data_IF_335383566090
#
_entry.id   IF_335383566090
#
_cell.length_a   1.000
_cell.length_b   1.000
_cell.length_c   1.000
_cell.angle_alpha   90.00
_cell.angle_beta   90.00
_cell.angle_gamma   90.00
#
_symmetry.space_group_name_H-M   'P 1'
#
loop_
_entity.id
_entity.type
_entity.pdbx_description
1 polymer ?
#
# COMPACT_ATOMS: atom_id res chain seq x y z
N UNK A 1 -21.41 -24.53 26.15
CA UNK A 1 -20.34 -23.88 25.38
C UNK A 1 -21.03 -23.06 24.08
N UNK A 2 -21.35 -22.00 24.52
CA UNK A 2 -22.07 -20.72 23.84
C UNK A 2 -21.47 -20.55 22.69
N UNK A 3 -21.13 -20.63 21.91
CA UNK A 3 -20.43 -19.87 20.71
C UNK A 3 -20.60 -18.41 20.80
N UNK A 4 -19.07 -17.52 21.15
CA UNK A 4 -19.79 -16.05 21.05
C UNK A 4 -19.75 -15.64 19.47
N UNK A 5 -20.52 -16.33 18.72
CA UNK A 5 -20.73 -16.30 17.32
C UNK A 5 -22.55 -16.18 16.95
N UNK A 6 -23.10 -16.65 18.44
CA UNK A 6 -24.89 -16.68 17.94
C UNK A 6 -25.47 -15.17 18.37
N UNK A 7 -25.07 -13.86 18.09
CA UNK A 7 -25.24 -13.02 18.45
C UNK A 7 -25.60 -12.74 16.72
N UNK A 8 -27.00 -12.36 16.42
CA UNK A 8 -27.16 -11.97 15.76
C UNK A 8 -27.25 -10.85 14.94
N UNK A 9 -26.00 -10.39 14.07
CA UNK A 9 -25.69 -9.93 13.55
C UNK A 9 -26.64 -8.92 13.01
N UNK A 10 -27.18 -7.59 13.04
CA UNK A 10 -27.96 -6.60 12.76
C UNK A 10 -27.84 -5.94 11.71
N UNK A 11 -29.03 -5.36 10.54
CA UNK A 11 -28.69 -5.21 9.39
C UNK A 11 -27.99 -3.27 9.71
N UNK A 12 -27.95 -3.15 10.71
CA UNK A 12 -27.72 -2.07 11.07
C UNK A 12 -26.37 -1.85 11.18
N UNK A 13 -25.74 -2.71 12.18
CA UNK A 13 -24.14 -3.05 11.90
C UNK A 13 -23.35 -3.42 11.09
N UNK A 14 -24.06 -4.48 10.09
CA UNK A 14 -23.74 -4.66 8.65
C UNK A 14 -23.81 -3.29 7.48
N UNK A 15 -24.38 -2.34 8.23
CA UNK A 15 -24.56 -0.83 7.11
C UNK A 15 -22.61 -0.24 7.94
N UNK A 16 -23.05 -0.46 8.86
CA UNK A 16 -21.88 0.65 9.93
C UNK A 16 -20.45 -0.14 9.44
N UNK A 17 -20.62 -1.37 9.81
CA UNK A 17 -19.54 -2.32 9.14
C UNK A 17 -18.66 -2.14 7.51
N UNK A 18 -19.70 -1.57 6.73
CA UNK A 18 -19.32 -1.17 5.33
C UNK A 18 -19.18 0.07 5.26
N UNK A 19 -19.72 0.96 6.25
CA UNK A 19 -19.05 2.34 6.44
C UNK A 19 -18.18 2.55 6.82
N UNK A 20 -17.59 1.96 8.10
CA UNK A 20 -16.17 1.91 8.24
C UNK A 20 -15.20 1.36 7.39
N UNK A 21 -15.33 0.55 6.14
CA UNK A 21 -14.90 -0.27 5.35
C UNK A 21 -14.37 0.74 4.15
N UNK A 22 -15.60 1.06 3.78
CA UNK A 22 -15.40 2.37 2.82
C UNK A 22 -14.38 3.75 3.11
N UNK A 23 -14.79 3.95 4.65
CA UNK A 23 -13.70 5.11 5.45
C UNK A 23 -12.63 4.89 5.34
N UNK A 24 -12.34 3.54 5.95
CA UNK A 24 -10.75 2.63 5.65
C UNK A 24 -10.25 2.99 4.40
N UNK A 25 -10.76 2.51 3.19
CA UNK A 25 -10.50 2.82 1.76
C UNK A 25 -9.71 3.85 1.44
N UNK A 26 -10.84 4.91 1.81
CA UNK A 26 -10.49 6.65 1.29
C UNK A 26 -9.24 7.52 1.90
N UNK A 27 -9.46 6.77 3.54
CA UNK A 27 -8.10 7.46 4.24
C UNK A 27 -7.08 6.65 3.86
N UNK A 28 -6.78 5.28 3.29
CA UNK A 28 -5.77 4.66 2.63
C UNK A 28 -5.37 5.53 1.76
N UNK A 29 -5.98 5.87 0.75
CA UNK A 29 -5.61 6.36 -0.59
C UNK A 29 -5.42 7.63 0.09
N UNK A 30 -5.79 8.88 0.68
CA UNK A 30 -5.63 9.94 1.27
C UNK A 30 -4.15 10.15 1.83
N UNK A 31 -4.18 9.05 2.94
CA UNK A 31 -3.15 8.94 3.44
C UNK A 31 -1.53 8.72 2.57
N UNK A 32 -1.45 8.49 1.23
CA UNK A 32 -0.60 8.01 0.43
C UNK A 32 -0.39 9.24 -0.53
N UNK A 33 -1.45 9.51 -1.05
CA UNK A 33 -1.65 11.04 -1.75
C UNK A 33 -1.11 11.98 -1.04
N UNK A 34 -1.14 12.38 0.60
CA UNK A 34 -0.74 13.57 0.73
C UNK A 34 1.04 13.14 1.59
N UNK A 35 1.04 11.93 1.18
CA UNK A 35 2.33 11.38 1.58
C UNK A 35 2.45 11.16 3.59
N UNK A 36 0.94 11.36 4.00
CA UNK A 36 0.97 11.06 5.37
C UNK A 36 1.21 9.89 6.01
N UNK A 37 2.52 9.43 6.36
CA UNK A 37 2.53 7.66 7.05
C UNK A 37 2.14 7.58 8.27
N UNK A 38 1.59 8.79 9.31
CA UNK A 38 1.06 8.63 10.51
C UNK A 38 0.00 7.69 10.46
N UNK A 39 -1.40 8.95 9.58
CA UNK A 39 -2.02 8.36 9.19
C UNK A 39 -2.15 6.85 8.67
N UNK A 40 -1.55 6.29 7.46
CA UNK A 40 -1.49 5.38 6.68
C UNK A 40 -1.10 4.33 7.70
N UNK A 41 -0.06 4.17 8.86
CA UNK A 41 -0.07 3.47 10.22
C UNK A 41 -1.33 2.85 10.84
N UNK A 42 -1.81 4.02 10.91
CA UNK A 42 -2.98 3.97 11.78
C UNK A 42 -4.38 3.25 10.55
N UNK A 43 -4.87 2.99 9.86
CA UNK A 43 -5.67 2.36 8.77
C UNK A 43 -5.47 1.36 8.17
N UNK A 44 -3.92 0.76 8.12
CA UNK A 44 -3.64 -0.47 7.59
C UNK A 44 -4.37 -1.76 8.68
N UNK A 45 -3.84 -1.56 9.81
CA UNK A 45 -4.26 -2.43 11.02
C UNK A 45 -5.95 -2.55 11.14
N UNK A 46 -6.66 -1.14 10.72
CA UNK A 46 -7.84 -1.09 10.76
C UNK A 46 -8.68 -1.97 9.85
N UNK A 47 -8.17 -2.19 8.27
CA UNK A 47 -8.09 -2.88 7.23
C UNK A 47 -7.89 -3.99 7.47
N UNK A 48 -7.21 -4.62 7.92
CA UNK A 48 -6.55 -5.83 8.12
C UNK A 48 -7.49 -6.59 9.29
N UNK A 49 -8.30 -5.57 10.04
CA UNK A 49 -9.19 -6.16 10.96
C UNK A 49 -10.36 -6.45 10.60
N UNK A 50 -10.94 -5.66 9.35
CA UNK A 50 -11.57 -5.71 8.59
C UNK A 50 -11.98 -6.84 7.52
N UNK A 51 -10.67 -7.25 6.59
CA UNK A 51 -10.34 -8.63 6.05
C UNK A 51 -10.59 -9.73 7.00
N UNK A 52 -10.36 -9.62 8.58
CA UNK A 52 -10.88 -10.31 9.06
C UNK A 52 -12.01 -11.20 9.66
N UNK A 53 -12.67 -9.94 9.79
CA UNK A 53 -14.13 -10.05 10.09
C UNK A 53 -15.05 -10.51 8.56
N UNK A 54 -14.90 -10.12 7.65
CA UNK A 54 -15.40 -10.93 6.38
C UNK A 54 -14.58 -12.44 6.64
N UNK A 55 -13.53 -12.70 7.09
CA UNK A 55 -12.98 -14.11 6.40
C UNK A 55 -13.92 -14.77 7.68
N UNK A 56 -14.54 -14.21 8.93
CA UNK A 56 -15.44 -15.31 9.96
C UNK A 56 -16.50 -14.99 9.53
N UNK A 57 -17.09 -13.85 8.74
CA UNK A 57 -18.69 -13.99 8.32
C UNK A 57 -19.28 -15.11 8.15
N UNK A 58 -20.65 -15.91 8.22
CA UNK A 58 -20.75 -17.13 7.71
C UNK A 58 -20.94 -16.89 6.46
N UNK A 59 -20.54 -18.02 5.64
CA UNK A 59 -19.95 -18.48 4.54
C UNK A 59 -19.41 -17.46 3.85
N UNK A 60 -18.18 -16.45 4.34
CA UNK A 60 -17.11 -15.83 4.30
C UNK A 60 -18.01 -14.64 3.54
N UNK A 61 -17.13 -14.50 2.26
CA UNK A 61 -17.15 -13.03 1.57
C UNK A 61 -18.92 -13.36 0.81
N UNK A 62 -19.50 -14.49 0.32
CA UNK A 62 -20.41 -14.90 -0.11
C UNK A 62 -21.59 -14.70 0.82
N UNK A 63 -21.07 -14.97 2.15
CA UNK A 63 -22.32 -14.96 2.54
C UNK A 63 -22.52 -13.18 3.00
N UNK A 64 -21.26 -12.59 3.47
CA UNK A 64 -21.94 -11.39 3.50
C UNK A 64 -22.24 -10.48 2.09
N UNK A 65 -21.87 -10.88 1.10
CA UNK A 65 -22.65 -10.56 -0.53
C UNK A 65 -24.07 -10.80 -0.23
N UNK A 66 -24.57 -12.43 -0.08
CA UNK A 66 -25.98 -12.35 0.17
C UNK A 66 -26.68 -11.73 1.06
N UNK A 67 -25.75 -11.33 2.11
CA UNK A 67 -26.69 -10.73 3.54
C UNK A 67 -26.48 -8.93 2.88
N UNK A 68 -25.68 -8.26 2.20
CA UNK A 68 -26.10 -7.38 1.67
C UNK A 68 -27.45 -6.88 0.73
N UNK A 69 -27.52 -8.19 -0.38
CA UNK A 69 -27.90 -8.05 -1.77
C UNK A 69 -29.62 -8.19 -0.49
N UNK A 70 -29.78 -8.60 0.55
CA UNK A 70 -31.18 -9.10 1.26
C UNK A 70 -31.59 -7.98 2.14
N UNK A 71 -30.58 -6.65 2.19
CA UNK A 71 -30.85 -5.66 3.10
C UNK A 71 -32.22 -4.71 2.54
N UNK A 72 -32.93 -3.85 3.28
CA UNK A 72 -33.57 -3.12 2.69
C UNK A 72 -33.28 -2.35 1.91
N UNK A 73 -34.40 -1.67 1.20
CA UNK A 73 -34.15 -1.36 -0.45
C UNK A 73 -33.38 0.38 -0.11
N UNK A 74 -34.15 0.91 1.15
CA UNK A 74 -33.56 2.09 1.80
C UNK A 74 -31.95 1.85 1.78
N UNK A 75 -31.55 0.97 2.15
CA UNK A 75 -30.16 0.80 2.63
C UNK A 75 -28.98 0.29 1.19
N UNK A 76 -29.79 -0.20 0.18
CA UNK A 76 -28.94 -0.81 -0.87
C UNK A 76 -28.31 0.25 -1.37
N UNK A 77 -28.88 1.09 -2.27
CA UNK A 77 -28.29 2.12 -2.90
C UNK A 77 -27.08 2.87 -2.21
N UNK A 78 -27.70 3.54 -1.38
CA UNK A 78 -26.41 4.05 -0.44
C UNK A 78 -25.07 3.15 -0.78
N UNK A 79 -25.25 2.17 0.08
CA UNK A 79 -24.27 0.75 0.50
C UNK A 79 -23.38 0.34 -1.49
N UNK A 80 -24.66 0.21 -2.11
CA UNK A 80 -23.96 0.22 -3.33
C UNK A 80 -23.29 1.19 -4.16
N UNK A 81 -23.49 2.76 -3.90
CA UNK A 81 -22.62 3.63 -4.40
C UNK A 81 -21.14 3.77 -3.44
N UNK A 82 -21.15 3.49 -1.82
CA UNK A 82 -20.28 3.21 -1.05
C UNK A 82 -19.51 2.52 -1.44
N UNK A 83 -20.12 0.86 -2.39
CA UNK A 83 -18.72 0.04 -2.17
C UNK A 83 -18.36 0.44 -3.84
N UNK A 84 -18.63 1.42 -4.71
CA UNK A 84 -18.02 1.33 -5.67
C UNK A 84 -17.11 2.42 -5.48
N UNK A 85 -17.09 3.26 -4.70
CA UNK A 85 -16.44 4.74 -4.46
C UNK A 85 -14.97 3.86 -3.59
N UNK A 86 -15.63 2.87 -2.78
CA UNK A 86 -14.40 2.01 -2.03
C UNK A 86 -13.30 1.12 -3.00
N UNK A 87 -14.06 0.74 -4.05
CA UNK A 87 -13.31 0.08 -5.05
C UNK A 87 -12.40 0.64 -5.65
N UNK A 88 -13.05 2.02 -6.21
CA UNK A 88 -12.28 2.88 -7.00
C UNK A 88 -10.93 3.33 -6.29
N UNK A 89 -11.32 3.84 -4.63
CA UNK A 89 -10.01 4.19 -4.12
C UNK A 89 -9.47 3.05 -3.91
N UNK A 90 -9.49 2.00 -3.54
CA UNK A 90 -8.62 0.80 -3.68
C UNK A 90 -7.73 0.94 -4.51
N UNK A 91 -8.31 0.49 -5.87
CA UNK A 91 -7.20 0.69 -6.94
C UNK A 91 -6.60 1.84 -7.27
N UNK A 92 -6.82 3.25 -6.81
CA UNK A 92 -6.35 4.50 -7.02
C UNK A 92 -5.00 4.22 -5.81
N UNK A 93 -5.37 3.72 -4.94
CA UNK A 93 -4.01 3.40 -3.73
C UNK A 93 -3.24 2.38 -4.03
N UNK A 94 -3.75 1.23 -4.64
CA UNK A 94 -2.31 0.68 -5.24
C UNK A 94 -1.72 0.73 -6.67
N UNK A 95 -2.57 1.71 -7.53
CA UNK A 95 -1.50 2.22 -8.08
C UNK A 95 -0.78 3.23 -7.67
N UNK A 96 -0.98 4.08 -6.96
CA UNK A 96 -0.05 5.23 -6.16
C UNK A 96 1.05 4.36 -5.59
N UNK A 97 0.83 3.31 -4.92
CA UNK A 97 1.56 2.09 -4.08
C UNK A 97 2.40 1.47 -5.48
N UNK A 98 2.61 1.35 -6.44
CA UNK A 98 3.32 1.10 -7.78
C UNK A 98 4.32 1.80 -7.93
N UNK A 99 3.96 3.19 -7.86
CA UNK A 99 4.42 4.52 -9.01
C UNK A 99 5.67 4.57 -7.78
N UNK A 100 5.16 4.76 -6.17
CA UNK A 100 6.26 4.89 -5.14
C UNK A 100 7.33 4.13 -5.10
N UNK A 101 6.87 2.79 -5.26
CA UNK A 101 7.97 1.68 -5.78
C UNK A 101 8.42 1.36 -6.66
N UNK A 102 8.28 2.22 -7.61
CA UNK A 102 9.29 2.63 -8.77
C UNK A 102 9.68 3.42 -8.63
N UNK A 103 9.49 4.37 -8.06
CA UNK A 103 10.44 5.40 -7.68
C UNK A 103 11.36 5.05 -6.77
N UNK A 104 11.14 4.65 -6.17
CA UNK A 104 12.09 3.84 -4.94
C UNK A 104 13.02 2.97 -5.32
N UNK A 105 12.75 2.37 -6.23
CA UNK A 105 13.66 1.65 -6.98
C UNK A 105 14.41 2.28 -7.64
N UNK A 106 14.09 3.11 -8.70
CA UNK A 106 14.76 4.41 -9.94
C UNK A 106 15.89 5.38 -8.38
N UNK A 107 16.01 5.12 -7.43
CA UNK A 107 16.30 6.22 -6.60
C UNK A 107 17.41 5.39 -6.15
N UNK A 108 17.70 3.99 -5.62
CA UNK A 108 18.48 3.23 -5.53
C UNK A 108 19.60 3.19 -6.48
N UNK A 109 19.15 2.91 -7.94
CA UNK A 109 19.77 2.50 -9.23
C UNK A 109 20.69 3.63 -9.18
N UNK A 110 20.14 4.64 -9.03
CA UNK A 110 20.64 6.12 -9.67
C UNK A 110 21.63 6.06 -8.27
N UNK A 111 21.70 5.70 -6.63
CA UNK A 111 22.04 6.06 -5.50
C UNK A 111 23.65 5.21 -5.55
N UNK A 112 23.33 3.34 -6.00
CA UNK A 112 24.65 2.79 -6.41
C UNK A 112 25.23 2.66 -7.60
N UNK A 113 25.16 3.46 -8.89
CA UNK A 113 25.45 4.10 -9.52
C UNK A 113 26.30 5.16 -9.37
N UNK A 114 25.71 6.20 -8.58
CA UNK A 114 26.90 7.33 -8.61
C UNK A 114 28.08 7.12 -7.54
N UNK A 115 27.96 5.69 -6.30
CA UNK A 115 28.62 4.85 -5.57
C UNK A 115 29.54 4.47 -6.38
N UNK A 116 29.79 3.59 -7.57
CA UNK A 116 30.31 2.98 -8.42
C UNK A 116 31.34 4.08 -9.43
N UNK A 117 30.58 5.36 -9.17
CA UNK A 117 31.41 5.96 -10.10
C UNK A 117 32.51 7.02 -9.38
N UNK A 118 32.17 6.89 -8.11
CA UNK A 118 33.02 7.27 -6.96
C UNK A 118 34.01 6.45 -6.82
N UNK A 119 33.49 5.67 -7.06
CA UNK A 119 35.09 4.16 -7.11
C UNK A 119 36.08 3.93 -7.75
N UNK A 120 35.59 4.45 -8.96
CA UNK A 120 36.08 4.80 -10.52
C UNK A 120 37.42 5.81 -10.80
N UNK A 121 37.17 7.02 -9.84
CA UNK A 121 37.49 8.22 -9.46
C UNK A 121 38.80 8.54 -8.64
N UNK A 122 39.38 8.06 -7.77
CA UNK A 122 40.39 8.24 -7.15
C UNK A 122 41.55 7.39 -7.31
N UNK A 123 42.90 6.68 -8.08
CA UNK A 123 43.75 6.21 -8.15
C UNK A 123 44.36 6.42 -8.82
N UNK A 124 44.60 7.59 -9.71
CA UNK A 124 45.31 8.48 -10.73
C UNK A 124 46.72 9.21 -10.09
N UNK A 125 47.42 8.62 -9.17
CA UNK A 125 48.33 9.03 -8.64
C UNK A 125 48.96 8.16 -8.30
N UNK A 126 49.59 7.23 -8.65
CA UNK A 126 50.68 6.39 -8.58
C UNK A 126 51.64 4.96 -9.72
N UNK A 127 51.03 5.25 -10.86
CA UNK A 127 51.69 4.02 -11.40
C UNK A 127 52.72 5.45 -12.86
N UNK A 128 54.08 5.23 -12.38
CA UNK A 128 55.21 5.45 -13.60
C UNK A 128 54.67 5.56 -14.95
N UNK A 129 54.94 5.89 -16.04
CA UNK A 129 55.04 5.47 -17.24
C UNK A 129 55.75 5.02 -17.45
N UNK A 130 56.71 3.90 -18.37
CA UNK A 130 57.57 3.58 -18.19
C UNK A 130 58.20 4.31 -19.57
N UNK A 131 58.97 5.73 -19.16
CA UNK A 131 59.97 6.55 -20.15
C UNK A 131 60.88 6.96 -19.58
N UNK A 132 61.46 6.58 -18.93
CA UNK A 132 62.82 7.11 -18.14
C UNK A 132 64.18 6.84 -18.98
N UNK A 133 64.36 8.16 -20.35
CA UNK A 133 65.50 8.07 -20.92
C UNK A 133 65.79 8.94 -21.27
N UNK A 134 66.02 10.44 -20.36
CA UNK A 134 66.70 11.41 -20.64
C UNK A 134 68.36 11.23 -19.63
N UNK A 135 69.49 10.41 -19.39
CA UNK A 135 70.93 10.53 -19.31
C UNK A 135 71.62 10.72 -20.34
N UNK A 136 71.93 12.02 -20.55
CA UNK A 136 73.25 12.52 -21.24
C UNK A 136 74.02 13.86 -20.28
N UNK A 137 74.82 13.17 -19.61
CA UNK A 137 75.54 14.01 -18.92
C UNK A 137 77.30 13.67 -19.62
N UNK A 138 77.85 15.05 -20.27
CA UNK A 138 79.12 15.19 -20.70
C UNK A 138 79.20 16.84 -21.93
#
# INVERSE_FOLDING_TARGET
MTSLLDVPVTEEDLVEFIVFVGSCMASQRESIEKGNWQQLNEVIPKLQEALLVISRFPAGMDGLRDRLENLPEIYRESINQLMESAAVDRRVAAELIKINLHRLSALKVLHENSLTDETYGSDNSGISRPGSRISTRA
#
